data_IF_780573860970
#
_entry.id   IF_780573860970
#
_cell.length_a   1.000
_cell.length_b   1.000
_cell.length_c   1.000
_cell.angle_alpha   90.00
_cell.angle_beta   90.00
_cell.angle_gamma   90.00
#
_symmetry.space_group_name_H-M   'P 1'
#
loop_
_entity.id
_entity.type
_entity.pdbx_description
1 polymer ?
#
# COMPACT_ATOMS: atom_id res chain seq x y z
N UNK A 1 26.59 12.74 2.82
CA UNK A 1 25.42 13.19 1.57
C UNK A 1 24.67 12.24 1.88
N UNK A 2 23.31 11.77 2.38
CA UNK A 2 22.52 10.64 1.19
C UNK A 2 22.07 10.75 0.26
N UNK A 3 22.83 10.26 -0.90
CA UNK A 3 22.09 10.15 -2.31
C UNK A 3 20.69 9.78 -2.45
N UNK A 4 19.80 10.45 -3.31
CA UNK A 4 18.82 10.52 -3.28
C UNK A 4 18.49 9.12 -3.83
N UNK A 5 17.15 8.70 -3.70
CA UNK A 5 16.58 7.54 -3.90
C UNK A 5 16.90 7.64 -5.61
N UNK A 6 16.38 8.33 -6.38
CA UNK A 6 16.78 8.87 -7.88
C UNK A 6 18.18 8.44 -7.99
N UNK A 7 19.16 9.08 -7.56
CA UNK A 7 20.20 8.93 -8.16
C UNK A 7 20.84 7.25 -8.14
N UNK A 8 20.54 6.77 -7.25
CA UNK A 8 20.71 5.04 -7.40
C UNK A 8 20.11 4.24 -8.08
N UNK A 9 18.92 4.78 -8.56
CA UNK A 9 18.15 3.97 -9.88
C UNK A 9 17.09 5.05 -10.41
N UNK A 10 17.57 5.64 -11.33
CA UNK A 10 16.80 6.94 -12.10
C UNK A 10 15.05 5.80 -12.91
N UNK A 11 15.41 4.80 -12.82
CA UNK A 11 13.88 3.89 -13.71
C UNK A 11 13.16 3.55 -12.40
N UNK A 12 13.69 3.72 -11.04
CA UNK A 12 13.01 3.04 -9.65
C UNK A 12 11.85 4.02 -9.91
N UNK A 13 10.62 3.46 -9.58
CA UNK A 13 9.26 4.09 -8.76
C UNK A 13 9.57 4.25 -7.27
N UNK A 14 10.12 5.27 -6.67
CA UNK A 14 9.67 5.21 -5.32
C UNK A 14 8.48 5.87 -4.84
N UNK A 15 7.67 5.72 -3.80
CA UNK A 15 6.59 5.94 -3.12
C UNK A 15 6.39 5.54 -1.48
N UNK A 16 6.16 6.97 -0.88
CA UNK A 16 6.04 6.48 0.81
C UNK A 16 4.05 6.59 1.20
N UNK A 17 3.50 5.03 1.52
CA UNK A 17 2.85 5.08 2.16
C UNK A 17 2.65 5.04 3.74
N UNK A 18 1.91 5.96 4.17
CA UNK A 18 2.09 6.11 5.49
C UNK A 18 1.16 5.09 6.78
N UNK A 19 1.12 5.14 7.74
CA UNK A 19 0.84 4.33 8.48
C UNK A 19 -1.10 4.44 8.26
N UNK A 20 -1.93 3.15 8.36
CA UNK A 20 -3.02 3.89 8.64
C UNK A 20 -3.94 4.54 9.76
N UNK A 21 -4.59 4.75 10.35
CA UNK A 21 -5.04 5.08 11.38
C UNK A 21 -5.40 4.13 12.65
N UNK A 22 -5.11 4.26 13.78
CA UNK A 22 -5.55 3.02 14.73
C UNK A 22 -7.23 3.27 15.39
N UNK A 23 -7.33 1.93 15.69
CA UNK A 23 -8.89 2.43 16.57
C UNK A 23 -8.16 1.82 17.85
N UNK A 24 -8.19 2.89 18.26
CA UNK A 24 -7.48 2.33 19.81
C UNK A 24 -8.51 1.34 20.49
N UNK A 25 -9.96 1.62 20.50
CA UNK A 25 -11.04 0.95 21.03
C UNK A 25 -10.79 -0.27 20.74
N UNK A 26 -11.06 -0.64 19.63
CA UNK A 26 -11.22 -1.74 18.77
C UNK A 26 -9.60 -3.24 19.22
N UNK A 27 -8.96 -2.24 19.18
CA UNK A 27 -7.69 -2.51 19.73
C UNK A 27 -7.26 -2.92 20.81
N UNK A 28 -7.80 -2.45 21.54
CA UNK A 28 -7.90 -2.60 23.55
C UNK A 28 -9.05 -3.98 23.63
N UNK A 29 -10.11 -3.35 22.67
CA UNK A 29 -10.87 -5.13 22.94
C UNK A 29 -10.41 -6.42 22.42
N UNK A 30 -9.76 -6.22 21.45
CA UNK A 30 -9.14 -7.35 20.70
C UNK A 30 -8.24 -7.80 21.45
N UNK A 31 -6.66 -6.78 21.98
CA UNK A 31 -6.07 -7.63 23.15
C UNK A 31 -6.60 -8.18 24.64
N UNK A 32 -7.61 -7.86 25.13
CA UNK A 32 -8.59 -8.38 26.24
C UNK A 32 -9.47 -9.56 26.06
N UNK A 33 -9.59 -9.55 24.32
CA UNK A 33 -9.95 -11.26 24.29
C UNK A 33 -9.37 -12.47 23.92
N UNK A 34 -7.73 -11.78 23.97
CA UNK A 34 -6.78 -12.19 23.46
C UNK A 34 -6.08 -12.88 24.83
N UNK A 35 -5.99 -11.79 25.64
CA UNK A 35 -4.51 -11.95 27.06
C UNK A 35 -5.92 -11.78 28.23
N UNK A 36 -7.35 -11.61 28.35
CA UNK A 36 -7.83 -11.22 29.61
C UNK A 36 -7.15 -10.56 30.74
N UNK A 37 -7.24 -10.90 31.65
CA UNK A 37 -6.76 -9.56 32.83
C UNK A 37 -4.99 -9.94 32.39
N UNK A 38 -4.45 -9.91 31.71
CA UNK A 38 -3.31 -9.84 31.00
C UNK A 38 -2.98 -8.90 30.10
N UNK A 39 -4.34 -8.38 29.27
CA UNK A 39 -4.22 -6.89 28.16
C UNK A 39 -3.98 -5.74 29.15
N UNK A 40 -2.87 -5.31 28.39
CA UNK A 40 -2.48 -3.87 28.96
C UNK A 40 -3.93 -3.03 29.22
N UNK A 41 -3.93 -1.81 29.81
CA UNK A 41 -4.79 -1.26 30.24
C UNK A 41 -5.22 0.29 29.64
N UNK A 42 -3.54 0.30 28.79
CA UNK A 42 -3.59 1.15 28.55
C UNK A 42 -3.22 1.04 26.61
N UNK A 43 -3.54 1.80 25.77
CA UNK A 43 -3.69 1.46 24.23
C UNK A 43 -2.19 1.65 24.00
N UNK A 44 -1.23 0.42 23.39
CA UNK A 44 -0.12 0.52 22.94
C UNK A 44 0.76 1.29 21.87
N UNK A 45 -0.62 1.70 21.30
CA UNK A 45 -0.21 2.79 20.36
C UNK A 45 -1.85 3.73 20.15
N UNK A 46 -1.11 5.19 19.76
CA UNK A 46 -2.43 6.22 19.71
C UNK A 46 -2.14 6.67 18.20
N UNK A 47 -3.65 6.73 17.65
CA UNK A 47 -3.95 7.07 16.37
C UNK A 47 -3.61 8.76 16.42
N UNK A 48 -2.96 10.04 17.65
CA UNK A 48 -2.97 10.98 17.18
C UNK A 48 -1.06 11.06 17.03
N UNK A 49 -0.69 10.01 17.89
CA UNK A 49 1.08 9.47 17.34
C UNK A 49 1.34 8.98 15.82
N UNK A 50 0.42 8.28 15.79
CA UNK A 50 0.37 7.34 14.19
C UNK A 50 0.03 8.72 13.21
N UNK A 51 -0.75 9.76 13.13
CA UNK A 51 -0.78 10.59 12.63
C UNK A 51 0.55 11.88 12.29
N UNK A 52 1.46 11.69 13.69
CA UNK A 52 2.68 12.65 13.74
C UNK A 52 3.22 11.96 12.34
N UNK A 53 3.71 10.66 12.71
CA UNK A 53 4.73 9.96 11.52
C UNK A 53 3.85 9.76 10.44
N UNK A 54 3.06 9.84 9.88
CA UNK A 54 2.00 10.09 8.40
C UNK A 54 2.21 11.80 8.31
N UNK A 55 2.21 12.45 9.30
CA UNK A 55 2.36 13.96 8.60
C UNK A 55 4.24 13.86 8.47
N UNK A 56 5.13 13.45 8.69
CA UNK A 56 6.64 13.10 8.59
C UNK A 56 6.25 12.37 7.69
N UNK A 57 5.95 11.32 7.05
CA UNK A 57 6.04 11.03 6.08
C UNK A 57 5.50 11.94 4.58
N UNK A 58 4.82 12.32 4.92
CA UNK A 58 4.31 13.54 4.03
C UNK A 58 5.33 14.45 3.40
N UNK A 59 5.68 15.04 4.62
CA UNK A 59 6.67 15.74 4.39
C UNK A 59 7.68 15.61 3.62
N UNK A 60 8.34 14.38 4.27
CA UNK A 60 9.63 13.89 3.54
C UNK A 60 9.38 13.44 1.99
N UNK A 61 8.19 12.69 1.73
CA UNK A 61 8.33 12.50 0.81
C UNK A 61 8.20 14.04 -0.27
N UNK A 62 7.35 14.99 -0.17
CA UNK A 62 7.66 16.49 -0.89
C UNK A 62 9.21 16.74 -0.87
N UNK A 63 9.51 16.74 0.29
CA UNK A 63 11.18 17.10 -0.05
C UNK A 63 11.74 16.03 -0.56
N UNK A 64 11.91 14.89 -0.81
CA UNK A 64 12.57 14.48 -2.01
C UNK A 64 11.78 14.22 -3.57
N UNK A 65 10.69 15.30 -3.71
CA UNK A 65 10.13 14.94 -4.99
C UNK A 65 9.33 13.54 -5.17
N UNK A 66 8.84 13.02 -4.50
CA UNK A 66 8.41 11.28 -4.02
C UNK A 66 6.69 11.25 -4.55
N UNK A 67 6.07 10.61 -4.79
CA UNK A 67 4.59 10.54 -4.88
C UNK A 67 4.77 9.85 -3.34
N UNK A 68 3.62 10.10 -2.62
CA UNK A 68 3.03 9.33 -1.54
C UNK A 68 1.42 9.64 -1.24
N UNK A 69 1.27 8.75 -0.38
CA UNK A 69 -0.16 8.27 0.12
C UNK A 69 -0.08 8.30 1.45
N UNK A 70 -1.31 9.36 1.85
CA UNK A 70 -1.59 9.25 3.43
C UNK A 70 -2.64 8.16 3.66
N UNK A 71 -2.81 7.14 4.28
CA UNK A 71 -3.80 5.82 4.30
C UNK A 71 -4.32 6.41 5.53
N UNK A 72 -3.76 7.21 6.85
CA UNK A 72 -4.12 7.92 7.90
C UNK A 72 -4.96 9.05 7.90
N UNK A 73 -5.03 9.74 6.77
CA UNK A 73 -6.04 10.98 6.22
C UNK A 73 -6.93 10.08 5.46
N UNK A 74 -6.82 9.53 4.71
CA UNK A 74 -7.53 9.13 3.47
C UNK A 74 -8.55 8.19 4.03
N UNK A 75 -8.41 6.99 4.79
CA UNK A 75 -9.58 6.42 5.90
C UNK A 75 -10.63 7.06 6.75
N UNK A 76 -9.68 8.27 7.18
CA UNK A 76 -10.70 8.55 8.40
C UNK A 76 -10.95 9.78 7.27
N UNK A 77 -11.02 10.21 6.14
CA UNK A 77 -12.54 10.71 4.97
C UNK A 77 -13.69 9.89 5.58
N UNK A 78 -13.69 8.98 5.92
CA UNK A 78 -15.05 7.51 5.70
C UNK A 78 -15.56 8.06 7.59
N UNK A 79 -17.04 7.92 7.67
CA UNK A 79 -17.15 7.56 8.80
C UNK A 79 -17.59 5.87 9.28
N UNK A 80 -16.93 6.10 10.57
CA UNK A 80 -16.74 4.58 10.96
C UNK A 80 -15.82 3.52 10.14
N UNK A 81 -15.10 4.27 9.72
CA UNK A 81 -13.83 4.12 9.18
C UNK A 81 -12.86 3.15 10.40
N UNK A 82 -13.52 2.53 11.42
CA UNK A 82 -12.65 1.92 12.86
C UNK A 82 -13.00 0.87 12.38
N UNK A 83 -14.29 0.22 12.51
CA UNK A 83 -14.56 -1.28 12.20
C UNK A 83 -14.92 -1.58 10.43
N UNK A 84 -15.21 -0.13 9.03
CA UNK A 84 -15.14 -0.43 8.03
C UNK A 84 -13.79 -0.99 7.39
N UNK A 85 -12.17 -0.38 7.69
CA UNK A 85 -10.85 -0.18 7.42
C UNK A 85 -10.26 -1.55 8.67
N UNK A 86 -10.66 -1.88 9.69
CA UNK A 86 -9.55 -2.53 10.49
C UNK A 86 -10.58 -3.70 11.42
N UNK A 87 -9.78 -4.52 11.47
CA UNK A 87 -10.18 -6.22 12.17
C UNK A 87 -10.23 -6.00 13.41
N UNK A 88 -9.03 -5.56 14.11
CA UNK A 88 -8.68 -5.74 14.89
C UNK A 88 -8.35 -4.36 15.56
N UNK A 89 -8.59 -3.21 15.33
CA UNK A 89 -8.26 -1.95 15.54
C UNK A 89 -6.70 -1.52 14.92
N UNK A 90 -6.06 -2.78 14.29
CA UNK A 90 -4.81 -2.80 13.90
C UNK A 90 -4.86 -3.13 12.30
N UNK A 91 -4.58 -4.30 12.20
CA UNK A 91 -4.87 -4.88 10.77
C UNK A 91 -6.15 -4.59 9.90
N UNK A 92 -5.82 -4.58 8.71
CA UNK A 92 -7.08 -4.44 7.34
C UNK A 92 -7.80 -5.25 7.19
N UNK A 93 -9.17 -4.77 7.13
CA UNK A 93 -10.28 -5.45 6.56
C UNK A 93 -9.83 -6.09 5.11
N UNK A 94 -10.81 -6.37 4.20
CA UNK A 94 -10.69 -6.76 2.74
C UNK A 94 -11.30 -5.39 1.95
N UNK A 95 -11.87 -4.75 2.75
CA UNK A 95 -12.24 -3.15 2.43
C UNK A 95 -11.13 -2.59 2.85
N UNK A 96 -10.58 -2.61 3.47
CA UNK A 96 -9.57 -1.67 3.82
C UNK A 96 -8.41 -2.06 2.96
N UNK A 97 -7.82 -2.74 2.64
CA UNK A 97 -7.41 -3.51 1.90
C UNK A 97 -7.33 -2.70 0.43
N UNK A 98 -8.73 -3.04 -0.10
CA UNK A 98 -9.30 -2.33 -1.00
C UNK A 98 -9.09 -1.10 -1.41
N UNK A 99 -9.24 0.51 -0.40
CA UNK A 99 -8.85 1.25 -0.39
C UNK A 99 -7.47 1.92 -0.25
N UNK A 100 -6.48 0.75 -0.01
CA UNK A 100 -5.13 1.10 0.30
C UNK A 100 -4.91 0.13 -1.99
N UNK A 101 -5.40 -0.59 -2.10
CA UNK A 101 -5.45 -1.00 -3.59
C UNK A 101 -5.45 -0.15 -4.52
N UNK A 102 -7.25 0.81 -4.24
CA UNK A 102 -6.94 1.83 -5.19
C UNK A 102 -5.91 3.31 -4.70
N UNK A 103 -5.70 3.42 -3.81
CA UNK A 103 -4.72 4.11 -3.94
C UNK A 103 -3.46 4.08 -4.54
N UNK A 104 -3.09 2.79 -4.22
CA UNK A 104 -1.18 2.70 -4.93
C UNK A 104 -1.38 2.21 -6.51
N UNK A 105 -2.81 1.80 -6.95
CA UNK A 105 -3.14 1.92 -8.31
C UNK A 105 -3.41 2.76 -8.85
N UNK A 106 -4.02 4.04 -8.22
CA UNK A 106 -3.98 5.68 -8.77
C UNK A 106 -2.45 6.23 -8.91
N UNK A 107 -1.25 5.95 -8.15
CA UNK A 107 -0.32 5.99 -8.36
C UNK A 107 0.53 5.56 -9.34
N UNK A 108 0.55 4.29 -9.43
CA UNK A 108 0.92 3.68 -10.46
C UNK A 108 0.48 3.95 -12.04
N UNK A 109 -0.64 4.27 -12.01
CA UNK A 109 -1.13 4.48 -13.38
C UNK A 109 -0.82 6.00 -13.84
N UNK A 110 -0.54 7.26 -12.51
CA UNK A 110 0.07 8.50 -13.22
C UNK A 110 1.87 8.06 -13.21
N UNK A 111 1.99 7.29 -12.66
CA UNK A 111 3.95 7.03 -13.56
C UNK A 111 3.36 5.96 -14.65
N UNK A 112 2.31 5.86 -15.50
CA UNK A 112 2.44 5.05 -16.23
C UNK A 112 2.70 3.07 -16.16
N UNK A 113 2.64 2.85 -15.04
CA UNK A 113 2.96 1.36 -14.72
C UNK A 113 1.38 0.79 -14.20
N UNK A 114 0.42 0.84 -15.03
CA UNK A 114 -0.87 0.36 -15.55
C UNK A 114 -1.02 -0.90 -15.75
N UNK A 115 -1.14 -2.02 -14.59
CA UNK A 115 -1.53 -3.72 -15.29
C UNK A 115 -2.03 -3.78 -16.26
N UNK A 116 -3.18 -2.74 -17.25
CA UNK A 116 -3.41 -3.47 -18.26
C UNK A 116 -2.64 -2.71 -19.25
N UNK A 117 -1.96 -1.54 -18.67
CA UNK A 117 -1.25 -1.35 -20.46
C UNK A 117 0.23 -1.98 -20.43
N UNK A 118 0.66 -2.72 -19.10
CA UNK A 118 2.06 -3.30 -19.29
C UNK A 118 2.09 -4.43 -20.05
N UNK A 119 3.54 -4.74 -21.41
CA UNK A 119 3.46 -6.00 -21.91
C UNK A 119 3.09 -6.81 -21.47
N UNK A 120 2.49 -8.25 -21.63
CA UNK A 120 2.80 -9.46 -20.89
C UNK A 120 4.35 -10.30 -21.84
N UNK A 121 4.78 -10.57 -20.29
CA UNK A 121 6.44 -10.97 -20.69
C UNK A 121 6.39 -11.93 -21.52
N UNK A 122 5.41 -12.62 -21.47
CA UNK A 122 5.18 -14.15 -22.18
C UNK A 122 3.83 -14.21 -23.08
N UNK A 123 3.70 -14.51 -24.37
CA UNK A 123 2.85 -14.72 -25.38
C UNK A 123 1.19 -15.40 -24.72
N UNK A 124 0.21 -14.70 -25.22
CA UNK A 124 -1.29 -15.22 -24.77
C UNK A 124 -0.74 -16.99 -24.78
N UNK A 125 -1.63 -17.68 -23.68
CA UNK A 125 -1.47 -19.11 -24.18
C UNK A 125 -2.19 -19.74 -25.86
N UNK A 126 -3.63 -18.90 -26.04
CA UNK A 126 -3.94 -18.97 -27.45
C UNK A 126 -3.18 -18.86 -28.77
N UNK A 127 -2.15 -18.10 -28.94
CA UNK A 127 -1.30 -17.41 -29.49
C UNK A 127 0.05 -18.89 -29.69
N UNK A 128 0.25 -19.86 -28.58
CA UNK A 128 0.94 -21.11 -28.51
C UNK A 128 0.52 -21.91 -29.55
N UNK A 129 1.85 -22.31 -30.87
CA UNK A 129 1.24 -23.52 -31.64
C UNK A 129 2.01 -24.54 -30.97
N UNK A 130 0.97 -25.42 -30.30
CA UNK A 130 0.98 -27.01 -29.53
C UNK A 130 1.69 -27.69 -30.29
N UNK A 131 1.92 -27.47 -31.72
CA UNK A 131 3.08 -28.18 -32.65
C UNK A 131 4.24 -27.70 -32.92
N UNK A 132 4.58 -26.35 -32.47
CA UNK A 132 5.59 -25.60 -32.34
C UNK A 132 5.50 -24.46 -31.67
N UNK A 133 5.95 -24.41 -30.12
CA UNK A 133 5.75 -23.45 -29.63
C UNK A 133 6.84 -22.93 -29.10
N UNK A 134 7.62 -23.00 -29.69
CA UNK A 134 8.87 -22.11 -29.80
C UNK A 134 9.09 -21.02 -30.87
N UNK A 135 7.89 -20.88 -31.74
CA UNK A 135 7.55 -20.22 -32.75
C UNK A 135 7.06 -18.69 -32.51
N UNK A 136 6.77 -18.60 -31.25
CA UNK A 136 5.58 -17.41 -30.86
C UNK A 136 6.78 -16.59 -30.09
N UNK A 137 7.97 -17.29 -29.59
CA UNK A 137 8.91 -16.63 -28.69
C UNK A 137 9.95 -15.71 -29.83
N UNK A 138 10.14 -16.38 -30.63
CA UNK A 138 11.14 -15.32 -31.92
C UNK A 138 10.64 -14.36 -32.72
N UNK A 139 9.40 -13.99 -32.36
CA UNK A 139 8.83 -12.83 -32.59
C UNK A 139 9.16 -11.55 -31.88
N UNK A 140 10.12 -11.66 -30.66
CA UNK A 140 10.17 -10.28 -29.56
C UNK A 140 11.31 -9.92 -30.17
N UNK A 141 12.17 -9.84 -30.95
CA UNK A 141 13.67 -9.01 -31.24
C UNK A 141 13.27 -7.83 -32.21
N UNK A 142 12.79 -6.15 -31.86
CA UNK A 142 12.46 -5.51 -32.65
C UNK A 142 12.44 -4.48 -31.97
#
# INVERSE_FOLDING_TARGET
MLTSPQECSPAMLVMLITPPPIDEEGRMAYARSLYGDKAMELPERMNEVTGVYAKQCVELAKELGLPSISLWSKMQETEGWQKKFLSDGLHLTPEGNAAVHREVARVFNKAGLSAREMPSEVPHYSEINGKDPQKVFQLQCS
#
